data_IF_180745385469
#
_entry.id   IF_180745385469
#
_cell.length_a   1.000
_cell.length_b   1.000
_cell.length_c   1.000
_cell.angle_alpha   90.00
_cell.angle_beta   90.00
_cell.angle_gamma   90.00
#
_symmetry.space_group_name_H-M   'P 1'
#
loop_
_entity.id
_entity.type
_entity.pdbx_description
1 polymer ?
#
# COMPACT_ATOMS: atom_id res chain seq x y z
N UNK A 1 -2.19 -12.87 18.39
CA UNK A 1 -1.84 -13.90 17.29
C UNK A 1 -2.68 -12.94 15.57
N UNK A 2 -1.81 -12.53 15.25
CA UNK A 2 -2.11 -11.71 13.86
C UNK A 2 -3.17 -13.42 12.65
N UNK A 3 -4.19 -12.93 12.82
CA UNK A 3 -4.92 -13.72 11.88
C UNK A 3 -4.87 -13.54 10.04
N UNK A 4 -4.71 -14.50 9.13
CA UNK A 4 -4.50 -14.04 7.94
C UNK A 4 -5.94 -13.91 7.72
N UNK A 5 -6.32 -13.03 6.90
CA UNK A 5 -7.49 -12.60 6.19
C UNK A 5 -7.21 -12.31 5.10
N UNK A 6 -6.40 -12.17 4.17
CA UNK A 6 -6.17 -12.40 2.33
C UNK A 6 -4.60 -11.46 1.85
N UNK A 7 -4.95 -11.35 0.63
CA UNK A 7 -4.14 -10.80 -0.22
C UNK A 7 -4.49 -9.65 -1.50
N UNK A 8 -4.12 -8.69 -1.73
CA UNK A 8 -4.06 -7.75 -2.94
C UNK A 8 -3.00 -7.48 -3.82
N UNK A 9 -2.66 -7.53 -4.92
CA UNK A 9 -2.02 -7.28 -5.82
C UNK A 9 -2.12 -6.01 -6.57
N UNK A 10 -1.52 -5.14 -6.66
CA UNK A 10 -1.82 -4.17 -7.37
C UNK A 10 -0.93 -3.71 -8.55
N UNK A 11 -0.97 -3.62 -9.95
CA UNK A 11 -0.05 -3.84 -10.75
C UNK A 11 -0.23 -2.15 -11.53
N UNK A 12 -1.68 -1.69 -11.23
CA UNK A 12 -1.67 -0.16 -11.61
C UNK A 12 -1.57 0.85 -10.69
N UNK A 13 -1.07 1.25 -10.45
CA UNK A 13 -0.60 2.55 -9.65
C UNK A 13 -0.18 4.03 -10.62
N UNK A 14 -0.66 4.46 -11.60
CA UNK A 14 -0.56 5.48 -12.53
C UNK A 14 -1.55 6.65 -11.96
N UNK A 15 -2.62 6.06 -11.29
CA UNK A 15 -3.15 7.55 -10.34
C UNK A 15 -2.98 6.99 -8.81
N UNK A 16 -3.08 7.79 -7.88
CA UNK A 16 -3.66 7.41 -6.57
C UNK A 16 -4.87 6.37 -6.23
N UNK A 17 -4.54 5.53 -5.63
CA UNK A 17 -5.06 4.09 -5.53
C UNK A 17 -5.45 3.67 -4.04
N UNK A 18 -6.71 3.18 -4.05
CA UNK A 18 -6.68 2.60 -2.63
C UNK A 18 -6.95 1.13 -2.20
N UNK A 19 -6.46 0.50 -1.01
CA UNK A 19 -7.03 -0.80 -0.77
C UNK A 19 -8.26 -1.23 -1.03
N UNK A 20 -8.46 -2.89 -1.27
CA UNK A 20 -9.29 -3.49 -1.42
C UNK A 20 -9.38 -4.35 -0.28
N UNK A 21 -9.74 -3.36 1.07
CA UNK A 21 -9.42 -3.90 2.25
C UNK A 21 -10.24 -5.36 2.75
N UNK A 22 -10.15 -6.64 3.04
CA UNK A 22 -11.36 -7.58 3.40
C UNK A 22 -11.84 -7.08 4.87
N UNK A 23 -13.09 -7.72 4.86
CA UNK A 23 -14.07 -7.28 6.25
C UNK A 23 -13.01 -7.85 8.06
N UNK A 24 -13.10 -6.90 8.52
CA UNK A 24 -11.98 -7.09 9.96
C UNK A 24 -10.95 -7.33 9.66
N UNK A 25 -9.98 -6.51 8.94
CA UNK A 25 -8.45 -6.51 8.58
C UNK A 25 -8.20 -5.44 9.56
N UNK A 26 -7.47 -5.30 10.55
CA UNK A 26 -6.72 -4.54 11.59
C UNK A 26 -5.68 -4.00 10.90
N UNK A 27 -4.69 -4.71 10.30
CA UNK A 27 -3.40 -4.08 10.01
C UNK A 27 -3.24 -4.90 8.41
N UNK A 28 -1.94 -4.17 7.48
CA UNK A 28 -1.88 -4.90 6.80
C UNK A 28 0.09 -4.44 6.03
N UNK A 29 0.46 -5.60 6.10
CA UNK A 29 1.80 -5.67 5.62
C UNK A 29 1.80 -5.49 3.83
N UNK A 30 2.90 -4.56 3.73
CA UNK A 30 2.76 -4.13 2.12
C UNK A 30 4.50 -4.04 1.76
N UNK A 31 4.60 -4.42 0.82
CA UNK A 31 5.69 -4.62 0.11
C UNK A 31 5.87 -4.15 -1.42
N UNK A 32 6.63 -3.50 -1.87
CA UNK A 32 6.86 -3.12 -3.12
C UNK A 32 8.02 -3.54 -4.36
N UNK A 33 7.22 -3.75 -5.40
CA UNK A 33 8.54 -4.58 -6.25
C UNK A 33 8.30 -3.65 -7.36
N UNK A 34 9.75 -3.67 -8.27
CA UNK A 34 9.90 -2.51 -9.50
C UNK A 34 10.32 -1.13 -8.87
N UNK A 35 9.57 0.21 -9.92
CA UNK A 35 10.16 1.27 -9.53
C UNK A 35 9.10 1.72 -7.45
N UNK A 36 9.52 2.71 -6.99
CA UNK A 36 9.24 2.94 -5.89
C UNK A 36 7.87 3.65 -5.93
N UNK A 37 7.48 3.67 -4.50
CA UNK A 37 5.77 4.18 -4.51
C UNK A 37 6.18 5.29 -3.32
N UNK A 38 4.61 6.47 -3.43
CA UNK A 38 4.21 7.26 -2.77
C UNK A 38 3.14 6.74 -2.20
N UNK A 39 2.89 7.26 -0.73
CA UNK A 39 2.21 6.49 0.38
C UNK A 39 1.45 7.54 0.86
N UNK A 40 0.12 7.92 1.40
CA UNK A 40 -0.47 8.35 2.41
C UNK A 40 -1.73 7.65 3.34
N UNK A 41 -1.58 8.30 4.20
CA UNK A 41 -2.83 7.37 5.06
C UNK A 41 -3.64 8.59 5.74
N UNK A 42 -3.77 9.91 5.33
CA UNK A 42 -5.07 10.97 5.54
C UNK A 42 -5.52 11.43 4.53
N UNK A 43 -6.00 9.81 3.80
CA UNK A 43 -7.46 10.24 3.28
C UNK A 43 -6.96 11.50 2.06
N UNK A 44 -5.51 12.27 2.14
CA UNK A 44 -5.13 13.01 0.95
C UNK A 44 -4.92 12.12 -0.35
N UNK A 45 -4.65 12.48 -1.60
CA UNK A 45 -3.76 12.20 -2.82
C UNK A 45 -2.68 12.47 -2.53
N UNK A 46 -1.83 10.66 -2.73
CA UNK A 46 -0.14 11.13 -3.08
C UNK A 46 -0.13 11.47 -4.92
N UNK A 47 0.96 12.32 -5.21
CA UNK A 47 1.33 12.46 -6.29
C UNK A 47 2.73 11.16 -6.22
N UNK A 48 3.37 11.46 -7.81
CA UNK A 48 5.13 10.76 -7.84
C UNK A 48 5.82 11.54 -7.37
N UNK A 49 5.49 12.65 -6.83
CA UNK A 49 6.79 13.66 -5.87
C UNK A 49 6.29 13.99 -4.43
N UNK A 50 4.76 14.17 -4.02
CA UNK A 50 4.57 14.05 -2.94
C UNK A 50 3.99 12.84 -1.89
N UNK A 51 4.12 12.48 -0.76
CA UNK A 51 4.03 11.46 0.21
C UNK A 51 5.10 10.57 0.43
N UNK A 52 4.82 9.98 1.39
CA UNK A 52 5.78 9.28 2.24
C UNK A 52 6.17 8.29 1.22
N UNK A 53 7.89 8.13 1.08
CA UNK A 53 8.30 7.39 0.23
C UNK A 53 8.34 6.08 0.92
N UNK A 54 8.24 4.78 -0.05
CA UNK A 54 7.99 3.37 0.24
C UNK A 54 8.98 3.05 -0.97
N UNK A 55 10.50 2.68 -0.88
CA UNK A 55 11.27 2.29 -1.76
C UNK A 55 10.93 0.47 -1.83
N UNK A 56 11.36 -0.04 -3.11
CA UNK A 56 11.30 -1.49 -3.56
C UNK A 56 11.85 -1.92 -3.27
N UNK A 57 12.34 -3.51 -2.81
CA UNK A 57 13.14 -4.75 -2.57
C UNK A 57 13.24 -3.71 -0.87
N UNK A 58 12.78 -3.17 -0.08
CA UNK A 58 13.01 -2.80 1.44
C UNK A 58 12.01 -3.77 2.50
N UNK A 59 12.24 -3.55 3.86
CA UNK A 59 11.90 -4.27 4.52
C UNK A 59 9.92 -3.62 4.13
N UNK A 60 9.12 -4.92 3.92
CA UNK A 60 7.32 -4.77 3.98
C UNK A 60 7.06 -3.94 5.15
N UNK A 61 6.42 -2.84 5.04
CA UNK A 61 6.27 -1.89 6.03
C UNK A 61 4.38 -2.23 6.79
N UNK A 62 4.46 -2.15 8.17
CA UNK A 62 3.53 -2.74 8.49
C UNK A 62 2.13 -1.68 8.97
N UNK A 63 1.03 -1.66 8.28
CA UNK A 63 0.43 -0.28 8.75
C UNK A 63 -0.91 -0.93 9.66
N UNK A 64 -1.19 -0.28 10.84
CA UNK A 64 -2.18 -0.73 11.76
C UNK A 64 -2.86 0.59 12.33
N UNK A 65 -2.82 1.39 11.00
CA UNK A 65 -4.12 2.65 11.18
C UNK A 65 -5.46 2.30 10.30
N UNK A 66 -6.28 3.45 9.89
CA UNK A 66 -6.93 3.55 9.04
C UNK A 66 -6.48 2.67 7.61
N UNK A 67 -6.86 1.35 7.15
CA UNK A 67 -6.44 1.10 6.33
C UNK A 67 -7.60 1.33 4.97
N UNK A 68 -8.11 2.13 5.51
CA UNK A 68 -9.46 2.42 4.22
C UNK A 68 -8.77 3.85 3.67
N UNK A 69 -8.15 4.41 4.94
CA UNK A 69 -7.45 5.77 4.04
C UNK A 69 -5.89 5.74 3.47
N UNK A 70 -5.66 4.50 3.62
CA UNK A 70 -4.40 4.42 3.03
C UNK A 70 -4.13 4.82 1.56
N UNK A 71 -3.48 5.56 0.58
CA UNK A 71 -3.84 5.88 -0.69
C UNK A 71 -2.24 5.44 -1.22
N UNK A 72 -2.25 4.72 -2.31
CA UNK A 72 -0.57 4.69 -2.47
C UNK A 72 -0.28 5.20 -4.38
N UNK A 73 0.73 5.68 -5.06
CA UNK A 73 0.85 5.76 -6.08
C UNK A 73 2.49 5.63 -6.63
N UNK A 74 2.93 5.06 -8.29
CA UNK A 74 4.02 4.90 -8.26
C UNK A 74 4.88 6.26 -8.38
N UNK A 75 6.50 5.96 -8.27
CA UNK A 75 7.08 7.44 -8.20
C UNK A 75 7.33 7.28 -10.09
N UNK A 76 7.22 5.95 -10.60
CA UNK A 76 7.47 5.51 -11.97
C UNK A 76 6.92 4.44 -12.41
N UNK A 77 6.32 4.27 -13.29
CA UNK A 77 5.92 3.22 -14.51
C UNK A 77 6.10 1.40 -13.48
N UNK A 78 5.19 1.22 -14.10
CA UNK A 78 5.49 -0.49 -13.47
C UNK A 78 6.19 -1.28 -12.12
N UNK A 79 5.59 0.05 -11.29
CA UNK A 79 5.70 -0.38 -9.87
C UNK A 79 4.27 -1.58 -9.03
N UNK A 80 4.91 -2.82 -8.37
CA UNK A 80 4.13 -3.34 -7.86
C UNK A 80 3.72 -3.32 -6.17
N UNK A 81 2.15 -3.15 -5.87
CA UNK A 81 2.19 -3.43 -4.34
C UNK A 81 1.90 -4.45 -4.37
N UNK A 82 2.25 -5.76 -3.06
CA UNK A 82 1.72 -6.58 -2.62
C UNK A 82 1.47 -6.49 -1.29
N UNK A 83 0.07 -6.57 -0.55
CA UNK A 83 -0.50 -6.20 0.21
C UNK A 83 -1.35 -7.58 1.12
N UNK A 84 -0.66 -8.28 2.11
CA UNK A 84 -1.45 -9.11 3.03
C UNK A 84 -1.95 -8.66 4.03
N UNK A 85 -3.52 -8.98 4.69
CA UNK A 85 -3.82 -8.19 5.18
C UNK A 85 -4.01 -9.06 6.68
N UNK A 86 -3.73 -8.59 7.58
CA UNK A 86 -4.65 -9.46 8.79
C UNK A 86 -5.59 -9.03 9.89
N UNK A 87 -5.54 -9.62 10.91
CA UNK A 87 -6.50 -9.10 11.59
C UNK A 87 -6.41 -9.40 13.22
#
# INVERSE_FOLDING_TARGET
MSTPKGYQQITTLSSSTSLTVPAASTSALISVEGPNVRWRDDMTAPTASVGMPMYAGAVPQLFTTDLSALRFIHVATGAILNVSYYS
#
